data_IF_802286755386
#
_entry.id   IF_802286755386
#
_cell.length_a   1.000
_cell.length_b   1.000
_cell.length_c   1.000
_cell.angle_alpha   90.00
_cell.angle_beta   90.00
_cell.angle_gamma   90.00
#
_symmetry.space_group_name_H-M   'P 1'
#
loop_
_entity.id
_entity.type
_entity.pdbx_description
1 polymer ?
#
# COMPACT_ATOMS: atom_id res chain seq x y z
N UNK A 1 2.98 6.75 -10.29
CA UNK A 1 2.05 5.49 -11.51
C UNK A 1 2.55 6.06 -12.50
N UNK A 2 2.30 5.07 -13.11
CA UNK A 2 1.95 5.48 -15.03
C UNK A 2 0.91 4.68 -15.59
N UNK A 3 -0.24 5.19 -16.42
CA UNK A 3 -1.00 4.99 -17.13
C UNK A 3 -0.53 4.08 -17.97
N UNK A 4 -1.91 3.09 -18.95
CA UNK A 4 -1.43 2.24 -19.75
C UNK A 4 -2.22 2.56 -20.75
N UNK A 5 -2.17 2.88 -21.71
CA UNK A 5 -2.63 3.70 -22.68
C UNK A 5 -3.90 2.70 -23.21
N UNK A 6 -3.87 1.15 -23.67
CA UNK A 6 -5.21 0.18 -23.85
C UNK A 6 -5.35 0.20 -22.63
N UNK A 7 -5.53 0.30 -21.38
CA UNK A 7 -6.31 0.01 -20.32
C UNK A 7 -6.59 1.65 -19.43
N UNK A 8 -7.67 1.96 -19.38
CA UNK A 8 -7.31 3.48 -18.76
C UNK A 8 -7.16 3.59 -17.52
N UNK A 9 -7.93 2.30 -16.91
CA UNK A 9 -8.37 2.56 -15.70
C UNK A 9 -7.14 1.28 -14.75
N UNK A 10 -6.09 0.94 -15.84
CA UNK A 10 -4.72 0.12 -15.13
C UNK A 10 -3.88 1.27 -14.69
N UNK A 11 -3.24 1.20 -13.36
CA UNK A 11 -2.15 1.98 -12.91
C UNK A 11 -0.44 0.78 -12.65
N UNK A 12 0.13 1.30 -12.83
CA UNK A 12 1.22 0.92 -12.76
C UNK A 12 2.36 0.97 -11.90
N UNK A 13 2.52 0.79 -10.45
CA UNK A 13 3.73 1.33 -9.70
C UNK A 13 4.89 1.12 -10.37
N UNK A 14 5.30 2.46 -11.09
CA UNK A 14 6.97 2.70 -10.94
C UNK A 14 7.50 3.22 -10.10
N UNK A 15 7.92 2.97 -9.07
CA UNK A 15 9.35 3.06 -8.00
C UNK A 15 9.94 2.27 -7.93
N UNK A 16 11.41 2.54 -7.93
CA UNK A 16 12.84 2.10 -7.61
C UNK A 16 12.61 0.88 -6.49
N UNK A 17 12.01 0.98 -5.42
CA UNK A 17 11.86 0.56 -4.49
C UNK A 17 10.85 -0.89 -4.44
N UNK A 18 9.92 -0.65 -5.41
CA UNK A 18 8.73 -1.61 -5.78
C UNK A 18 9.19 -2.66 -6.53
N UNK A 19 9.94 -1.87 -7.74
CA UNK A 19 11.15 -2.48 -8.83
C UNK A 19 12.23 -3.77 -8.29
N UNK A 20 13.05 -3.02 -7.53
CA UNK A 20 13.82 -4.11 -7.11
C UNK A 20 13.04 -5.12 -6.11
N UNK A 21 12.34 -5.13 -5.09
CA UNK A 21 11.27 -5.96 -4.53
C UNK A 21 11.04 -6.70 -5.38
N UNK A 22 10.37 -6.77 -6.28
CA UNK A 22 9.87 -7.56 -7.59
C UNK A 22 11.18 -8.33 -7.75
N UNK A 23 11.97 -8.07 -7.82
CA UNK A 23 12.95 -8.29 -8.78
C UNK A 23 13.66 -9.82 -7.77
N UNK A 24 13.51 -9.48 -6.09
CA UNK A 24 13.66 -10.48 -5.18
C UNK A 24 12.33 -11.50 -5.51
N UNK A 25 11.28 -11.14 -5.31
CA UNK A 25 10.16 -11.98 -5.92
C UNK A 25 10.23 -13.10 -6.83
N UNK A 26 10.68 -12.54 -8.25
CA UNK A 26 11.12 -13.35 -9.41
C UNK A 26 12.40 -14.20 -8.89
N UNK A 27 13.26 -13.74 -8.48
CA UNK A 27 14.32 -14.88 -8.17
C UNK A 27 13.70 -16.06 -8.01
N UNK A 28 13.87 -17.56 -8.51
CA UNK A 28 13.90 -18.38 -8.04
C UNK A 28 14.64 -19.16 -6.58
N UNK A 29 16.34 -18.03 -7.12
CA UNK A 29 16.62 -18.90 -5.31
C UNK A 29 16.00 -17.77 -4.12
N UNK A 30 14.93 -16.96 -4.49
CA UNK A 30 14.74 -16.77 -2.96
C UNK A 30 13.74 -17.75 -2.11
N UNK A 31 14.63 -17.81 -0.95
CA UNK A 31 14.06 -18.17 0.24
C UNK A 31 12.69 -17.86 0.53
N UNK A 32 11.67 -19.01 0.83
CA UNK A 32 10.18 -18.82 1.41
C UNK A 32 9.95 -17.89 2.07
N UNK A 33 10.79 -17.69 3.20
CA UNK A 33 10.69 -16.45 4.17
C UNK A 33 10.76 -15.04 3.60
N UNK A 34 11.96 -15.21 2.77
CA UNK A 34 12.03 -13.85 2.44
C UNK A 34 11.14 -13.58 1.07
N UNK A 35 10.45 -14.50 0.61
CA UNK A 35 9.96 -14.08 -0.30
C UNK A 35 7.99 -13.63 0.41
N UNK A 36 8.03 -14.54 1.54
CA UNK A 36 6.52 -13.62 2.57
C UNK A 36 6.77 -12.36 3.02
N UNK A 37 7.74 -11.83 3.47
CA UNK A 37 8.43 -11.09 3.65
C UNK A 37 8.35 -9.45 2.85
N UNK A 38 9.04 -10.03 1.70
CA UNK A 38 8.99 -8.89 0.58
C UNK A 38 7.89 -8.76 -0.13
N UNK A 39 7.01 -9.23 -0.06
CA UNK A 39 5.56 -9.38 -0.50
C UNK A 39 5.03 -8.73 0.36
N UNK A 40 5.17 -8.48 1.40
CA UNK A 40 4.29 -7.61 2.40
C UNK A 40 4.77 -6.00 2.46
N UNK A 41 5.94 -6.45 2.59
CA UNK A 41 6.78 -4.58 1.97
C UNK A 41 6.03 -3.98 0.15
N UNK A 42 6.45 -5.10 -0.67
CA UNK A 42 5.59 -4.27 -2.13
C UNK A 42 4.14 -3.76 -1.33
N UNK A 43 3.25 -4.85 -1.07
CA UNK A 43 2.22 -4.70 -0.69
C UNK A 43 1.37 -3.10 0.21
N UNK A 44 2.46 -3.40 1.52
CA UNK A 44 2.60 -1.59 2.20
C UNK A 44 3.21 -0.40 1.04
N UNK A 45 4.17 -0.55 0.30
CA UNK A 45 4.56 0.59 -0.98
C UNK A 45 3.23 0.48 -1.73
N UNK A 46 2.40 -0.65 -1.94
CA UNK A 46 1.41 -0.40 -2.85
C UNK A 46 0.01 0.28 -2.38
N UNK A 47 -0.81 0.14 -1.48
CA UNK A 47 -1.40 0.87 -0.16
C UNK A 47 -0.76 2.23 -0.28
N UNK A 48 0.27 2.84 0.03
CA UNK A 48 0.55 4.08 0.94
C UNK A 48 0.51 4.50 -0.50
N UNK A 49 1.10 4.31 -1.95
CA UNK A 49 0.62 5.19 -2.99
C UNK A 49 -1.01 4.96 -3.43
N UNK A 50 -2.00 3.85 -3.71
CA UNK A 50 -2.82 3.79 -3.72
C UNK A 50 -3.79 4.22 -3.09
N UNK A 51 -3.79 4.82 -1.97
CA UNK A 51 -4.78 5.44 -0.95
C UNK A 51 -4.54 7.13 -0.85
N UNK A 52 -3.65 7.74 -1.56
CA UNK A 52 -3.37 9.20 -1.99
C UNK A 52 -4.44 10.00 -1.92
N UNK A 53 -5.27 9.13 -2.70
CA UNK A 53 -6.77 10.14 -2.61
C UNK A 53 -7.64 10.12 -1.98
N UNK A 54 -7.44 9.33 -0.50
CA UNK A 54 -8.78 8.90 0.37
C UNK A 54 -9.54 10.28 0.85
N UNK A 55 -10.80 10.06 0.87
CA UNK A 55 -11.54 11.53 1.59
C UNK A 55 -10.97 11.36 2.97
N UNK A 56 -10.81 12.90 3.11
CA UNK A 56 -10.42 13.05 4.81
C UNK A 56 -11.52 14.43 5.16
N UNK A 57 -11.45 14.17 6.67
CA UNK A 57 -12.03 15.44 7.08
C UNK A 57 -11.63 16.05 8.29
N UNK A 58 -11.72 17.26 8.43
CA UNK A 58 -11.15 18.23 9.69
C UNK A 58 -11.72 17.60 10.72
N UNK A 59 -10.98 17.12 12.16
CA UNK A 59 -10.68 17.22 13.16
C UNK A 59 -10.40 17.99 14.36
N UNK A 60 -10.48 18.45 15.60
CA UNK A 60 -9.77 19.25 16.16
C UNK A 60 -9.18 17.88 17.63
N UNK A 61 -8.14 18.41 18.16
CA UNK A 61 -7.65 17.32 18.47
C UNK A 61 -6.61 18.17 20.33
N UNK A 62 -6.82 17.69 21.30
CA UNK A 62 -5.85 18.04 22.34
C UNK A 62 -4.67 17.85 22.15
N UNK A 63 -4.07 19.09 21.80
CA UNK A 63 -2.37 18.13 22.09
C UNK A 63 -1.29 18.57 23.07
N UNK A 64 -0.45 18.63 23.95
CA UNK A 64 -0.10 18.88 25.08
C UNK A 64 -0.05 20.29 25.34
N UNK A 65 0.09 21.00 24.02
CA UNK A 65 0.39 22.63 24.68
C UNK A 65 -1.12 23.21 24.26
N UNK A 66 -1.98 22.87 23.33
CA UNK A 66 -3.71 23.53 23.07
C UNK A 66 -4.01 22.68 22.28
N UNK A 67 -5.60 23.03 21.57
CA UNK A 67 -6.52 22.98 20.89
C UNK A 67 -5.77 22.54 19.18
N UNK A 68 -5.64 22.12 18.73
CA UNK A 68 -5.33 22.14 16.96
C UNK A 68 -6.21 21.30 16.09
N UNK A 69 -6.23 22.04 15.00
CA UNK A 69 -6.82 21.44 13.75
C UNK A 69 -6.20 20.45 12.90
N UNK A 70 -6.65 19.42 12.91
CA UNK A 70 -6.16 18.16 12.58
C UNK A 70 -6.64 17.44 11.49
N UNK A 71 -6.45 16.11 10.49
CA UNK A 71 -6.84 15.85 9.75
C UNK A 71 -7.04 14.37 9.78
N UNK A 72 -8.50 13.75 9.60
CA UNK A 72 -8.76 12.21 9.57
C UNK A 72 -9.09 11.99 8.21
N UNK A 73 -9.24 10.46 8.64
CA UNK A 73 -10.10 9.86 7.45
C UNK A 73 -11.37 9.29 7.42
N UNK A 74 -12.31 10.29 6.36
CA UNK A 74 -13.56 10.38 6.56
C UNK A 74 -14.21 8.88 6.59
N UNK A 75 -13.69 7.61 5.89
CA UNK A 75 -14.19 6.74 6.01
C UNK A 75 -13.53 5.51 6.39
N UNK A 76 -13.79 4.60 7.18
CA UNK A 76 -13.29 3.12 7.55
C UNK A 76 -13.04 2.42 6.01
N UNK A 77 -11.67 1.97 5.92
CA UNK A 77 -11.18 1.07 4.78
C UNK A 77 -10.95 -0.09 5.20
N UNK A 78 -11.99 -0.82 4.54
CA UNK A 78 -12.06 -2.90 4.34
C UNK A 78 -10.77 -2.88 3.47
N UNK A 79 -10.06 -4.40 3.76
CA UNK A 79 -9.11 -5.05 2.98
C UNK A 79 -9.76 -6.49 3.03
N UNK A 80 -9.55 -6.46 1.95
CA UNK A 80 -10.46 -7.64 1.32
C UNK A 80 -9.47 -8.73 0.59
N UNK A 81 -8.65 -10.43 1.19
CA UNK A 81 -7.48 -10.82 0.76
C UNK A 81 -8.59 -12.03 -0.34
N UNK A 82 -7.79 -12.33 -1.22
CA UNK A 82 -8.69 -13.43 -2.05
C UNK A 82 -7.58 -14.60 -1.43
N UNK A 83 -7.86 -15.55 -0.84
CA UNK A 83 -7.45 -16.57 -0.71
C UNK A 83 -7.01 -17.29 -1.41
N UNK A 84 -5.49 -18.44 -1.08
CA UNK A 84 -5.09 -18.09 0.10
C UNK A 84 -3.72 -17.18 -0.53
N UNK A 85 -3.74 -16.80 -1.09
CA UNK A 85 -2.40 -16.01 -1.67
C UNK A 85 -2.38 -14.55 -1.27
N UNK A 86 -3.09 -14.06 -1.19
CA UNK A 86 -4.14 -12.62 -0.85
C UNK A 86 -3.51 -12.06 0.80
N UNK A 87 -3.63 -13.47 1.94
CA UNK A 87 -3.10 -13.01 3.37
C UNK A 87 -1.66 -13.05 3.03
N UNK A 88 -0.81 -13.34 2.33
CA UNK A 88 0.64 -12.52 2.37
C UNK A 88 0.69 -10.51 2.42
N UNK A 89 -0.42 -10.24 1.76
CA UNK A 89 -0.29 -9.05 1.88
C UNK A 89 -1.14 -8.17 2.33
N UNK A 90 -2.41 -8.71 3.65
CA UNK A 90 -2.31 -8.14 4.57
C UNK A 90 -1.97 -7.51 5.39
N UNK A 91 -0.75 -7.86 6.03
CA UNK A 91 0.22 -7.35 6.57
C UNK A 91 0.90 -6.24 6.72
N UNK A 92 0.75 -5.84 5.24
CA UNK A 92 1.58 -4.99 4.37
C UNK A 92 0.66 -3.60 4.58
#
# INVERSE_FOLDING_TARGET
MRRTPDHPNLLVHAHPLIEHKLGILRDVGTPPPTFRRVLGEIAGLMTYESLRDLPTRTREVMTPIKACSTVELAAPVTIVPILRAGLGMTDG
#
